data_IF_281774026426
#
_entry.id   IF_281774026426
#
_cell.length_a   1.000
_cell.length_b   1.000
_cell.length_c   1.000
_cell.angle_alpha   90.00
_cell.angle_beta   90.00
_cell.angle_gamma   90.00
#
_symmetry.space_group_name_H-M   'P 1'
#
loop_
_entity.id
_entity.type
_entity.pdbx_description
1 polymer ?
#
# COMPACT_ATOMS: atom_id res chain seq x y z
N UNK A 1 12.77 -7.45 0.72
CA UNK A 1 11.28 -7.45 0.75
C UNK A 1 10.84 -6.25 -0.71
N UNK A 2 10.03 -6.59 -1.66
CA UNK A 2 9.82 -5.55 -2.53
C UNK A 2 8.42 -4.94 -2.75
N UNK A 3 7.99 -3.38 -1.99
CA UNK A 3 7.09 -3.01 -2.11
C UNK A 3 6.99 -2.31 -2.97
N UNK A 4 5.89 -2.15 -3.86
CA UNK A 4 5.50 -1.70 -5.15
C UNK A 4 3.99 -0.25 -5.07
N UNK A 5 3.95 0.67 -4.83
CA UNK A 5 3.12 1.53 -4.60
C UNK A 5 2.60 1.88 -5.82
N UNK A 6 1.22 1.68 -5.87
CA UNK A 6 0.43 1.96 -7.49
C UNK A 6 -0.27 3.11 -6.94
N UNK A 7 -0.99 4.14 -7.84
CA UNK A 7 -1.68 5.09 -7.72
C UNK A 7 -2.20 4.93 -9.41
N UNK A 8 -3.22 6.22 -9.45
CA UNK A 8 -3.89 6.23 -10.72
C UNK A 8 -2.82 7.09 -11.58
N UNK A 9 -1.95 7.71 -10.97
CA UNK A 9 -0.52 8.38 -11.31
C UNK A 9 0.42 8.54 -10.78
N UNK A 10 1.32 8.34 -11.20
CA UNK A 10 2.63 8.50 -10.36
C UNK A 10 3.00 9.25 -9.48
N UNK A 11 2.99 11.06 -9.71
CA UNK A 11 2.41 12.01 -8.77
C UNK A 11 2.18 11.70 -7.79
N UNK A 12 0.72 10.71 -7.88
CA UNK A 12 0.41 10.50 -5.95
C UNK A 12 0.88 9.61 -5.82
N UNK A 13 1.53 8.57 -6.28
CA UNK A 13 1.91 7.36 -5.77
C UNK A 13 3.29 7.90 -4.96
N UNK A 14 3.91 9.23 -5.71
CA UNK A 14 5.18 9.89 -5.05
C UNK A 14 4.92 10.33 -3.88
N UNK A 15 3.77 11.03 -3.23
CA UNK A 15 3.26 11.50 -2.62
C UNK A 15 3.37 10.63 -1.10
N UNK A 16 3.35 9.25 -1.50
CA UNK A 16 3.24 8.15 -0.16
C UNK A 16 5.09 8.15 0.25
N UNK A 17 5.99 8.03 -1.04
CA UNK A 17 7.01 8.16 -0.34
C UNK A 17 8.23 9.40 0.09
N UNK A 18 6.79 10.81 -0.24
CA UNK A 18 7.32 12.06 0.43
C UNK A 18 6.96 12.12 1.70
N UNK A 19 5.90 11.30 1.98
CA UNK A 19 5.29 10.86 3.64
C UNK A 19 6.11 10.09 4.37
N UNK A 20 6.38 9.25 3.77
CA UNK A 20 7.40 8.34 4.69
C UNK A 20 8.75 8.28 4.76
N UNK A 21 8.82 9.61 3.91
CA UNK A 21 10.90 10.30 3.82
C UNK A 21 10.28 11.46 4.79
N UNK A 22 9.38 12.68 4.32
CA UNK A 22 9.73 13.48 5.51
C UNK A 22 8.96 13.39 6.32
N UNK A 23 7.91 12.56 6.98
CA UNK A 23 6.78 12.92 7.65
C UNK A 23 7.60 11.42 9.09
N UNK A 24 7.84 10.04 8.42
CA UNK A 24 7.57 8.99 9.24
C UNK A 24 9.75 8.65 9.26
N UNK A 25 10.32 8.94 8.65
CA UNK A 25 11.52 8.80 8.85
C UNK A 25 12.18 10.48 8.87
N UNK A 26 12.15 11.46 9.53
CA UNK A 26 12.53 12.47 10.06
C UNK A 26 13.64 12.03 11.00
N UNK A 27 14.52 12.96 11.00
CA UNK A 27 15.56 12.40 11.85
C UNK A 27 15.65 13.81 13.49
N UNK A 28 14.18 14.90 13.09
CA UNK A 28 14.05 15.63 14.47
C UNK A 28 12.57 16.02 13.79
N UNK A 29 11.92 15.92 15.25
CA UNK A 29 10.29 16.07 14.96
C UNK A 29 9.47 14.90 15.67
N UNK A 30 8.24 14.77 14.94
CA UNK A 30 7.24 13.80 14.60
C UNK A 30 8.19 12.08 14.38
N UNK A 31 9.00 12.24 13.45
CA UNK A 31 9.61 11.33 12.86
C UNK A 31 9.89 10.29 13.74
N UNK A 32 10.90 9.05 13.24
CA UNK A 32 11.37 8.52 13.86
C UNK A 32 13.18 8.50 13.31
N UNK A 33 14.23 9.01 14.25
CA UNK A 33 15.15 8.86 14.20
C UNK A 33 15.54 7.39 13.33
N UNK A 34 15.00 6.14 14.24
CA UNK A 34 15.78 4.76 13.84
C UNK A 34 15.04 4.38 11.99
N UNK A 35 13.68 4.84 12.37
CA UNK A 35 13.74 4.32 10.61
C UNK A 35 14.61 5.26 9.66
N UNK A 36 14.66 6.44 10.20
CA UNK A 36 15.61 7.41 9.01
C UNK A 36 16.94 6.69 9.27
N UNK A 37 17.50 6.26 9.91
CA UNK A 37 19.07 4.92 9.90
C UNK A 37 18.59 4.44 8.90
N UNK A 38 17.61 3.58 8.99
CA UNK A 38 17.55 2.07 7.80
C UNK A 38 17.85 2.34 6.65
N UNK A 39 17.29 3.87 6.34
CA UNK A 39 17.49 4.23 4.63
C UNK A 39 18.89 4.32 4.45
N UNK A 40 19.20 3.48 3.04
CA UNK A 40 20.45 3.34 2.59
C UNK A 40 20.40 4.57 1.57
N UNK A 41 18.90 4.66 0.90
CA UNK A 41 18.93 5.53 -0.83
C UNK A 41 17.91 6.51 -0.68
N UNK A 42 17.48 7.66 -1.20
CA UNK A 42 16.25 7.97 -1.04
C UNK A 42 16.45 8.62 -2.57
N UNK A 43 15.32 8.60 -3.01
CA UNK A 43 15.20 9.08 -4.36
C UNK A 43 13.61 9.63 -4.63
N UNK A 44 13.07 11.22 -4.44
CA UNK A 44 11.78 11.51 -5.01
C UNK A 44 11.33 12.14 -6.11
N UNK A 45 12.22 11.77 -7.08
CA UNK A 45 12.57 12.28 -8.56
C UNK A 45 10.85 11.26 -8.96
N UNK A 46 10.75 12.73 -9.71
CA UNK A 46 9.26 12.25 -10.27
C UNK A 46 8.83 10.69 -10.88
N UNK A 47 9.74 10.56 -11.73
CA UNK A 47 9.73 9.28 -12.48
C UNK A 47 9.90 8.44 -12.04
N UNK A 48 11.01 8.15 -10.61
CA UNK A 48 12.33 6.76 -10.09
C UNK A 48 11.63 6.67 -8.92
N UNK A 49 11.08 7.72 -7.56
CA UNK A 49 10.67 7.84 -6.85
C UNK A 49 10.61 6.00 -5.75
N UNK A 50 11.73 6.19 -4.95
CA UNK A 50 12.04 5.11 -4.31
C UNK A 50 13.29 5.31 -2.71
N UNK A 51 12.76 3.99 -2.11
CA UNK A 51 13.74 4.01 -1.00
C UNK A 51 14.20 2.94 -0.65
N UNK A 52 15.46 2.47 -0.69
CA UNK A 52 16.15 1.45 -0.20
C UNK A 52 16.72 1.36 0.51
N UNK A 53 16.36 0.29 1.64
CA UNK A 53 16.66 0.45 3.14
C UNK A 53 18.20 -0.47 3.10
N UNK A 54 19.10 -0.14 4.64
CA UNK A 54 20.53 -1.36 4.42
C UNK A 54 19.99 -2.83 4.48
N UNK A 55 19.10 -3.32 4.88
CA UNK A 55 18.65 -4.77 4.77
C UNK A 55 18.36 -5.09 3.42
N UNK A 56 18.21 -4.43 2.26
CA UNK A 56 18.24 -4.61 0.66
C UNK A 56 16.90 -4.87 0.19
N UNK A 57 16.20 -4.37 1.29
CA UNK A 57 14.20 -4.07 1.22
C UNK A 57 13.90 -2.59 0.37
N UNK A 58 13.20 -2.68 -0.67
CA UNK A 58 12.89 -1.26 -1.33
C UNK A 58 11.19 -1.50 -1.54
N UNK A 59 11.12 0.19 -1.47
CA UNK A 59 9.65 0.84 -1.75
C UNK A 59 9.96 1.30 -2.85
N UNK A 60 9.20 1.35 -4.05
CA UNK A 60 9.02 2.33 -5.45
C UNK A 60 7.73 1.98 -5.53
N UNK A 61 7.65 3.25 -6.68
CA UNK A 61 5.87 3.53 -7.16
C UNK A 61 5.85 3.21 -8.57
N UNK A 62 4.82 3.16 -9.06
CA UNK A 62 4.83 3.06 -10.53
C UNK A 62 3.01 3.46 -10.67
N UNK A 63 3.20 3.77 -11.53
CA UNK A 63 1.44 4.63 -12.25
C UNK A 63 0.83 3.24 -13.11
N UNK A 64 -0.63 3.21 -12.54
CA UNK A 64 -1.61 2.10 -13.25
C UNK A 64 -1.62 2.24 -14.43
N UNK A 65 -0.56 1.80 -15.24
CA UNK A 65 -0.73 1.74 -16.71
C UNK A 65 0.31 0.65 -17.17
N UNK A 66 -0.04 0.10 -18.31
CA UNK A 66 0.56 -1.01 -19.21
C UNK A 66 2.19 -1.15 -18.72
N UNK A 67 2.89 -0.07 -18.98
CA UNK A 67 4.06 0.19 -18.97
C UNK A 67 4.64 -0.26 -17.53
N UNK A 68 3.80 -0.71 -16.69
CA UNK A 68 4.05 -0.92 -15.08
C UNK A 68 4.73 -2.63 -15.21
N UNK A 69 4.48 -3.30 -16.49
CA UNK A 69 4.69 -5.07 -16.36
C UNK A 69 5.86 -5.01 -15.90
N UNK A 70 7.18 -4.46 -15.88
CA UNK A 70 8.33 -4.75 -16.02
C UNK A 70 8.51 -4.64 -14.05
N UNK A 71 8.01 -4.24 -13.20
CA UNK A 71 7.67 -4.26 -11.70
C UNK A 71 7.75 -6.15 -11.31
N UNK A 72 8.28 -5.62 -10.25
CA UNK A 72 7.85 -7.43 -9.43
C UNK A 72 8.01 -6.82 -8.09
N UNK A 73 7.03 -7.13 -6.75
CA UNK A 73 7.14 -7.23 -5.94
C UNK A 73 6.71 -8.16 -5.32
N UNK A 74 6.80 -8.53 -4.18
CA UNK A 74 5.97 -9.17 -2.36
C UNK A 74 4.65 -8.71 -2.41
N UNK A 75 4.90 -7.12 -2.33
CA UNK A 75 3.88 -6.62 -1.75
C UNK A 75 3.39 -5.58 -2.29
N UNK A 76 2.27 -5.37 -3.07
CA UNK A 76 1.54 -4.06 -3.85
C UNK A 76 0.60 -3.15 -2.93
N UNK A 77 0.84 -2.04 -3.28
CA UNK A 77 -0.43 -1.08 -2.31
C UNK A 77 -0.88 -0.21 -3.39
N UNK A 78 -2.05 -0.38 -3.30
CA UNK A 78 -2.71 0.11 -4.47
C UNK A 78 -3.50 1.56 -4.07
N UNK A 79 -3.09 2.56 -4.09
CA UNK A 79 -3.86 3.71 -2.81
C UNK A 79 -4.97 4.51 -4.58
N UNK A 80 -5.78 4.77 -3.71
CA UNK A 80 -6.78 5.31 -4.17
C UNK A 80 -7.84 3.94 -5.11
N UNK A 81 -7.44 3.03 -4.69
CA UNK A 81 -8.03 1.99 -5.75
C UNK A 81 -9.05 2.41 -6.48
N UNK A 82 -10.01 3.00 -5.89
CA UNK A 82 -11.38 2.99 -7.02
C UNK A 82 -11.24 3.77 -8.04
N UNK A 83 -10.12 4.42 -7.90
CA UNK A 83 -9.59 5.47 -9.49
C UNK A 83 -8.75 4.95 -10.34
N UNK A 84 -8.47 3.54 -10.00
CA UNK A 84 -7.65 2.19 -11.14
C UNK A 84 -8.53 1.73 -11.77
N UNK A 85 -8.47 1.78 -12.80
CA UNK A 85 -8.96 0.56 -13.80
C UNK A 85 -8.83 -0.74 -13.13
N UNK A 86 -10.26 -1.73 -13.32
CA UNK A 86 -10.02 -3.09 -12.89
C UNK A 86 -9.13 -4.25 -13.74
N UNK A 87 -9.44 -4.04 -14.95
CA UNK A 87 -8.51 -4.51 -15.57
C UNK A 87 -6.74 -4.08 -15.98
N UNK A 88 -6.63 -3.61 -15.34
CA UNK A 88 -5.46 -2.73 -15.18
C UNK A 88 -5.07 -3.58 -13.99
N UNK A 89 -5.70 -3.21 -12.60
CA UNK A 89 -5.60 -4.09 -11.48
C UNK A 89 -5.00 -5.85 -11.59
N UNK A 90 -6.09 -6.42 -12.43
CA UNK A 90 -5.98 -7.74 -12.39
C UNK A 90 -4.98 -8.20 -13.63
N UNK A 91 -4.30 -7.59 -14.73
CA UNK A 91 -3.56 -7.85 -15.85
C UNK A 91 -2.19 -7.40 -15.48
N UNK A 92 -2.09 -6.35 -15.26
CA UNK A 92 -0.89 -5.71 -15.03
C UNK A 92 -0.40 -5.69 -13.18
N UNK A 93 -1.18 -5.28 -12.50
CA UNK A 93 -0.62 -4.96 -11.51
C UNK A 93 -0.36 -6.22 -10.22
N UNK A 94 -1.92 -6.83 -10.47
CA UNK A 94 -1.70 -8.62 -9.54
C UNK A 94 -0.44 -9.43 -10.24
N UNK A 95 -0.06 -9.12 -11.47
CA UNK A 95 1.10 -9.74 -12.04
C UNK A 95 2.93 -9.62 -11.48
N UNK A 96 2.86 -8.33 -10.80
CA UNK A 96 4.24 -8.37 -9.88
C UNK A 96 4.59 -8.93 -9.16
N UNK A 97 3.40 -9.83 -8.40
CA UNK A 97 3.06 -10.81 -7.37
C UNK A 97 3.96 -12.27 -7.88
N UNK A 98 4.64 -12.50 -8.48
CA UNK A 98 5.44 -13.62 -9.03
C UNK A 98 6.05 -14.59 -8.69
N UNK A 99 6.88 -13.80 -7.26
CA UNK A 99 7.81 -15.05 -6.41
C UNK A 99 7.19 -14.54 -5.28
N UNK A 100 7.40 -15.46 -4.23
CA UNK A 100 7.01 -15.53 -2.78
C UNK A 100 8.74 -14.50 -2.45
N UNK A 101 8.30 -13.97 -1.24
CA UNK A 101 9.53 -13.30 -0.49
C UNK A 101 10.17 -14.69 -0.10
N UNK A 102 11.22 -14.33 -0.11
CA UNK A 102 12.80 -15.52 0.20
C UNK A 102 13.40 -14.73 1.36
N UNK A 103 13.06 -13.84 2.65
CA UNK A 103 14.21 -14.17 3.81
C UNK A 103 15.44 -15.12 3.46
N UNK A 104 16.70 -13.81 3.78
CA UNK A 104 17.73 -14.14 3.59
C UNK A 104 18.25 -15.70 4.78
N UNK A 105 17.44 -15.37 5.47
CA UNK A 105 17.53 -16.27 6.84
C UNK A 105 17.50 -17.89 6.55
N UNK A 106 16.61 -18.05 5.58
CA UNK A 106 16.29 -19.04 5.25
C UNK A 106 16.98 -20.09 4.78
N UNK A 107 18.31 -19.01 3.96
CA UNK A 107 19.79 -19.90 3.65
C UNK A 107 19.94 -20.87 4.66
N UNK A 108 20.11 -20.70 6.41
CA UNK A 108 20.66 -21.08 7.45
C UNK A 108 19.84 -21.83 8.01
N UNK A 109 20.98 -22.80 8.56
CA UNK A 109 20.37 -23.98 9.62
C UNK A 109 19.61 -22.91 10.44
N UNK A 110 18.23 -23.50 11.42
CA UNK A 110 17.91 -25.15 10.76
C UNK A 110 16.55 -24.50 9.80
N UNK A 111 16.45 -23.47 9.15
CA UNK A 111 15.35 -22.46 8.78
C UNK A 111 15.12 -23.46 6.92
N UNK A 112 16.40 -24.13 6.40
CA UNK A 112 16.46 -24.28 5.10
C UNK A 112 15.78 -25.40 5.16
N UNK A 113 15.56 -26.17 6.07
CA UNK A 113 14.83 -27.70 5.85
C UNK A 113 13.23 -27.60 5.79
N UNK A 114 13.08 -26.47 5.98
CA UNK A 114 11.48 -26.15 6.79
C UNK A 114 10.98 -25.18 5.09
N UNK A 115 11.11 -24.65 4.52
CA UNK A 115 11.04 -23.63 3.42
C UNK A 115 9.80 -23.39 3.87
N UNK A 116 8.92 -24.66 3.21
CA UNK A 116 6.97 -23.99 3.84
C UNK A 116 6.75 -23.51 4.04
N UNK A 117 7.17 -23.45 5.87
CA UNK A 117 6.82 -22.99 6.95
C UNK A 117 6.95 -21.15 6.82
N UNK A 118 8.07 -20.74 6.46
CA UNK A 118 8.86 -19.84 6.76
C UNK A 118 8.70 -18.97 5.33
N UNK A 119 7.98 -19.49 4.42
CA UNK A 119 8.13 -19.08 3.38
C UNK A 119 6.29 -17.52 3.37
N UNK A 120 6.87 -16.59 3.35
CA UNK A 120 5.97 -15.43 3.73
C UNK A 120 4.63 -15.36 1.79
N UNK A 121 3.61 -15.84 1.98
CA UNK A 121 3.39 -14.99 0.83
C UNK A 121 2.97 -13.51 0.29
N UNK A 122 2.90 -13.45 -0.65
CA UNK A 122 2.41 -12.10 -1.60
C UNK A 122 1.65 -11.02 -1.19
N UNK A 123 1.44 -10.31 -0.95
CA UNK A 123 0.37 -9.30 -0.15
C UNK A 123 -0.02 -8.59 -1.25
N UNK A 124 -1.21 -8.08 -0.98
CA UNK A 124 -2.43 -6.73 -1.53
C UNK A 124 -2.80 -6.16 -1.15
N UNK A 125 -2.39 -4.66 -0.39
CA UNK A 125 -3.17 -3.62 0.00
C UNK A 125 -4.11 -2.78 -0.84
N UNK A 126 -5.02 -2.39 -0.49
CA UNK A 126 -5.60 -1.48 -1.20
C UNK A 126 -6.80 -0.74 -0.31
N UNK A 127 -6.34 0.79 -0.59
CA UNK A 127 -6.53 1.63 0.31
C UNK A 127 -7.20 3.13 -0.17
N UNK A 128 -8.15 3.36 -0.25
CA UNK A 128 -9.28 4.78 -1.00
C UNK A 128 -10.31 4.73 0.20
N UNK A 129 -11.00 6.07 -0.62
CA UNK A 129 -11.77 6.72 0.16
C UNK A 129 -13.52 5.79 -0.30
N UNK A 130 -14.02 6.07 0.50
CA UNK A 130 -15.67 5.01 -0.18
C UNK A 130 -15.96 5.90 -1.48
N UNK A 131 -17.03 4.86 -2.34
CA UNK A 131 -17.22 5.09 -3.68
C UNK A 131 -18.75 4.30 -3.50
N UNK A 132 -19.41 4.23 -4.83
CA UNK A 132 -20.86 4.51 -4.87
C UNK A 132 -20.89 2.91 -5.05
N UNK A 133 -21.60 2.61 -4.65
CA UNK A 133 -22.35 0.93 -4.19
C UNK A 133 -22.38 0.19 -5.43
N UNK A 134 -22.15 0.62 -6.75
CA UNK A 134 -22.78 -0.41 -7.75
C UNK A 134 -20.71 -0.25 -8.87
N UNK A 135 -20.04 0.05 -8.17
CA UNK A 135 -18.81 0.46 -8.45
C UNK A 135 -18.46 -0.90 -7.78
N UNK A 136 -17.47 -1.97 -9.38
CA UNK A 136 -16.50 -2.66 -8.44
C UNK A 136 -15.82 -2.53 -7.02
N UNK A 137 -15.23 -1.80 -6.73
CA UNK A 137 -14.43 -1.41 -5.54
C UNK A 137 -15.28 -2.37 -4.69
N UNK A 138 -16.63 -1.84 -4.42
CA UNK A 138 -17.65 -2.21 -2.90
C UNK A 138 -17.69 -3.50 -3.48
N UNK A 139 -17.82 -3.91 -4.42
CA UNK A 139 -17.69 -5.65 -4.51
C UNK A 139 -16.44 -6.27 -4.20
N UNK A 140 -15.52 -5.44 -4.26
CA UNK A 140 -14.32 -5.99 -3.95
C UNK A 140 -14.01 -5.99 -2.50
N UNK A 141 -14.50 -4.57 -1.84
CA UNK A 141 -14.35 -4.60 0.08
C UNK A 141 -15.52 -5.64 0.00
N UNK A 142 -16.39 -5.80 -0.18
CA UNK A 142 -17.34 -7.20 0.34
C UNK A 142 -16.99 -8.76 0.00
N UNK A 143 -16.08 -9.13 -0.84
CA UNK A 143 -15.66 -9.83 -0.94
C UNK A 143 -14.66 -10.01 0.06
N UNK A 144 -13.56 -9.07 0.50
CA UNK A 144 -12.65 -8.92 1.41
C UNK A 144 -12.99 -9.40 2.67
N UNK A 145 -14.58 -8.69 3.01
CA UNK A 145 -14.84 -8.77 4.45
C UNK A 145 -15.04 -10.21 5.11
N UNK A 146 -16.03 -10.96 3.79
CA UNK A 146 -16.63 -12.05 3.85
C UNK A 146 -15.44 -13.12 3.97
N UNK A 147 -14.42 -12.81 3.29
CA UNK A 147 -13.55 -14.00 3.41
C UNK A 147 -13.12 -13.50 4.46
N UNK A 148 -12.45 -12.70 5.44
CA UNK A 148 -12.28 -12.22 6.51
C UNK A 148 -12.93 -12.94 7.65
N UNK A 149 -14.49 -12.89 7.36
CA UNK A 149 -15.21 -13.46 8.54
C UNK A 149 -15.12 -14.96 8.42
N UNK A 150 -15.11 -15.83 7.19
CA UNK A 150 -14.90 -16.90 7.10
C UNK A 150 -13.51 -17.53 7.35
N UNK A 151 -12.37 -16.65 8.29
CA UNK A 151 -11.54 -17.02 8.74
C UNK A 151 -10.37 -16.95 8.36
N UNK A 152 -10.10 -16.63 6.94
CA UNK A 152 -9.38 -16.68 5.67
C UNK A 152 -7.86 -15.35 5.98
N UNK A 153 -6.77 -15.38 5.26
CA UNK A 153 -6.25 -14.63 5.52
C UNK A 153 -6.32 -13.40 4.51
N UNK A 154 -7.81 -12.56 5.09
CA UNK A 154 -7.90 -11.28 4.61
C UNK A 154 -8.21 -10.78 5.58
N UNK A 155 -8.33 -9.03 5.63
CA UNK A 155 -8.16 -8.13 6.60
C UNK A 155 -8.64 -7.03 5.42
N UNK A 156 -10.33 -6.44 6.44
CA UNK A 156 -11.11 -5.23 6.11
C UNK A 156 -11.25 -4.40 6.97
N UNK A 157 -10.80 -3.12 6.73
CA UNK A 157 -11.29 -2.13 8.06
C UNK A 157 -11.89 -0.89 6.72
N UNK A 158 -13.04 -0.41 7.09
CA UNK A 158 -13.86 0.89 6.76
C UNK A 158 -13.82 1.48 8.11
N UNK A 159 -13.12 2.95 7.97
CA UNK A 159 -12.92 3.79 8.50
C UNK A 159 -14.11 5.17 8.78
N UNK A 160 -14.88 5.40 9.82
CA UNK A 160 -16.01 6.12 9.50
C UNK A 160 -15.98 7.50 9.80
N UNK A 161 -16.12 8.59 9.53
CA UNK A 161 -15.62 9.91 9.39
C UNK A 161 -16.49 10.62 10.90
N UNK A 162 -17.32 9.46 11.53
CA UNK A 162 -17.19 10.16 12.88
C UNK A 162 -15.98 10.12 13.73
N UNK A 163 -15.32 8.75 13.40
CA UNK A 163 -14.04 8.54 14.24
C UNK A 163 -12.53 9.23 13.99
N UNK A 164 -12.28 9.94 12.61
CA UNK A 164 -11.26 11.33 12.47
C UNK A 164 -11.91 12.46 13.06
N UNK A 165 -13.31 12.60 13.25
CA UNK A 165 -13.92 13.83 13.84
C UNK A 165 -13.45 13.65 15.42
N UNK A 166 -13.91 13.05 16.00
CA UNK A 166 -13.64 12.46 17.39
C UNK A 166 -12.34 12.49 17.73
N UNK A 167 -10.96 12.41 16.70
CA UNK A 167 -9.60 12.00 17.31
C UNK A 167 -8.97 13.76 16.46
N UNK A 168 -10.29 14.69 16.15
CA UNK A 168 -9.81 15.88 16.17
C UNK A 168 -8.85 16.45 14.60
N UNK A 169 -9.02 14.81 13.66
CA UNK A 169 -8.74 15.29 12.45
C UNK A 169 -9.44 15.63 11.64
N UNK A 170 -10.48 16.07 11.77
CA UNK A 170 -11.85 16.56 10.94
C UNK A 170 -12.34 17.83 11.63
N UNK A 171 -12.78 18.74 10.85
CA UNK A 171 -13.47 19.56 11.50
C UNK A 171 -14.87 19.32 11.10
N UNK A 172 -15.87 19.65 12.50
CA UNK A 172 -16.92 19.47 12.42
C UNK A 172 -17.70 19.96 10.91
N UNK A 173 -17.43 21.34 10.97
CA UNK A 173 -18.07 22.59 10.25
C UNK A 173 -17.86 22.22 8.70
N UNK A 174 -16.67 21.72 8.51
CA UNK A 174 -16.13 21.09 7.21
C UNK A 174 -17.41 19.73 6.73
N UNK A 175 -17.41 18.96 7.63
CA UNK A 175 -18.32 17.51 7.05
C UNK A 175 -20.12 18.07 7.27
N UNK A 176 -20.08 19.52 7.87
CA UNK A 176 -21.69 19.87 7.50
C UNK A 176 -21.80 20.91 5.98
N UNK A 177 -20.64 21.16 5.62
CA UNK A 177 -20.72 21.61 4.56
C UNK A 177 -20.82 20.84 3.62
N UNK A 178 -19.97 19.89 3.38
CA UNK A 178 -20.24 18.57 2.27
C UNK A 178 -21.36 18.26 2.17
N UNK A 179 -21.82 18.08 3.73
CA UNK A 179 -23.04 17.11 3.65
C UNK A 179 -24.49 17.89 3.31
N UNK A 180 -23.98 19.05 3.25
CA UNK A 180 -25.21 20.21 2.76
C UNK A 180 -25.16 20.47 1.46
N UNK A 181 -23.91 20.46 0.32
CA UNK A 181 -23.47 20.15 -1.26
C UNK A 181 -24.04 19.26 -1.63
N UNK A 182 -24.11 17.86 -0.67
CA UNK A 182 -24.63 16.51 -1.52
C UNK A 182 -25.75 16.41 -1.48
N UNK A 183 -26.87 16.79 -0.76
CA UNK A 183 -28.72 16.66 -0.70
C UNK A 183 -29.10 17.69 -1.97
#
# INVERSE_FOLDING_TARGET
TKVVVVSRTIGQANEVIQKITNELCQKFGWGSANLNSEIKYKSDSINNAKIIFHGGSIIQVAASNDNARHFRANIIVVDEFVKVDLGIINNVIRRFLTAPRKPGFLEREPYKYDLDKYLEPNREVYASSAWMKNHWSFRKMKSYLLNMIDGKDFFCCNIPYQLPLKEGLLMRNQIEAEMSEST
#
